data_IF_453931230293
#
_entry.id   IF_453931230293
#
_cell.length_a   1.000
_cell.length_b   1.000
_cell.length_c   1.000
_cell.angle_alpha   90.00
_cell.angle_beta   90.00
_cell.angle_gamma   90.00
#
_symmetry.space_group_name_H-M   'P 1'
#
loop_
_entity.id
_entity.type
_entity.pdbx_description
1 polymer ?
#
# COMPACT_ATOMS: atom_id res chain seq x y z
N UNK A 1 -38.69 18.30 4.60
CA UNK A 1 -36.75 18.50 4.61
C UNK A 1 -36.08 17.10 4.25
N UNK A 2 -36.24 16.28 3.63
CA UNK A 2 -36.24 15.06 3.17
C UNK A 2 -34.59 14.89 2.13
N UNK A 3 -34.15 16.40 1.21
CA UNK A 3 -33.18 16.37 0.34
C UNK A 3 -31.48 15.91 1.05
N UNK A 4 -31.67 16.86 2.38
CA UNK A 4 -30.37 16.82 3.19
C UNK A 4 -29.84 15.11 3.84
N UNK A 5 -30.85 14.92 4.14
CA UNK A 5 -30.27 13.32 4.63
C UNK A 5 -30.42 12.08 3.34
N UNK A 6 -31.10 12.46 2.29
CA UNK A 6 -31.09 11.70 1.00
C UNK A 6 -29.64 11.50 0.62
N UNK A 7 -29.25 13.35 0.31
CA UNK A 7 -28.03 13.41 -0.60
C UNK A 7 -26.79 13.30 0.48
N UNK A 8 -26.81 12.76 1.85
CA UNK A 8 -25.63 12.55 2.45
C UNK A 8 -25.67 10.89 2.11
N UNK A 9 -26.53 10.48 1.88
CA UNK A 9 -26.63 8.94 1.70
C UNK A 9 -25.97 8.29 0.74
N UNK A 10 -26.67 9.47 -0.41
CA UNK A 10 -25.56 9.05 -1.88
C UNK A 10 -24.45 9.53 -1.98
N UNK A 11 -23.76 10.70 -1.20
CA UNK A 11 -22.22 10.88 -1.23
C UNK A 11 -21.67 9.81 -0.37
N UNK A 12 -22.16 9.14 0.32
CA UNK A 12 -21.82 7.85 1.41
C UNK A 12 -21.39 7.12 0.78
N UNK A 13 -22.42 6.65 0.03
CA UNK A 13 -22.20 5.15 -1.07
C UNK A 13 -21.41 5.79 -2.02
N UNK A 14 -21.41 6.73 -2.83
CA UNK A 14 -20.51 7.12 -3.76
C UNK A 14 -18.58 7.13 -3.10
N UNK A 15 -18.47 7.98 -2.06
CA UNK A 15 -17.26 7.59 -1.65
C UNK A 15 -16.84 6.58 -1.24
N UNK A 16 -17.49 5.71 -0.58
CA UNK A 16 -17.01 4.33 0.12
C UNK A 16 -16.65 3.38 -1.43
N UNK A 17 -17.43 3.76 -2.62
CA UNK A 17 -16.98 2.83 -3.98
C UNK A 17 -15.91 3.56 -4.32
N UNK A 18 -15.83 4.89 -4.18
CA UNK A 18 -14.32 5.10 -4.88
C UNK A 18 -13.49 4.46 -4.01
N UNK A 19 -13.39 4.67 -2.42
CA UNK A 19 -12.54 4.04 -1.85
C UNK A 19 -11.84 2.52 -2.02
N UNK A 20 -13.69 1.64 -2.09
CA UNK A 20 -12.70 0.47 -2.60
C UNK A 20 -12.44 0.38 -4.09
N UNK A 21 -13.15 0.69 -4.68
CA UNK A 21 -12.02 0.89 -6.14
C UNK A 21 -10.39 1.22 -6.08
N UNK A 22 -10.02 2.32 -5.33
CA UNK A 22 -8.72 2.76 -5.09
C UNK A 22 -7.91 1.70 -4.30
N UNK A 23 -8.71 0.88 -3.40
CA UNK A 23 -7.93 0.06 -2.83
C UNK A 23 -7.51 -0.87 -3.89
N UNK A 24 -8.55 -1.60 -4.60
CA UNK A 24 -8.64 -2.75 -5.89
C UNK A 24 -7.33 -2.06 -6.88
N UNK A 25 -7.39 -1.11 -7.42
CA UNK A 25 -6.44 -0.32 -8.24
C UNK A 25 -4.90 -0.35 -7.33
N UNK A 26 -4.70 -0.14 -6.12
CA UNK A 26 -3.51 -0.33 -5.43
C UNK A 26 -3.22 -1.38 -5.44
N UNK A 27 -4.37 -2.79 -5.24
CA UNK A 27 -3.92 -3.59 -5.14
C UNK A 27 -3.33 -4.92 -6.24
N UNK A 28 -3.94 -4.61 -7.22
CA UNK A 28 -3.44 -4.72 -8.91
C UNK A 28 -2.15 -4.13 -9.16
N UNK A 29 -2.04 -2.83 -8.83
CA UNK A 29 -0.61 -2.38 -9.04
C UNK A 29 0.65 -3.09 -8.27
N UNK A 30 0.27 -3.64 -7.17
CA UNK A 30 1.21 -4.35 -5.98
C UNK A 30 1.91 -5.49 -6.84
N UNK A 31 0.23 -6.26 -6.94
CA UNK A 31 0.61 -7.82 -7.77
C UNK A 31 1.43 -6.87 -8.69
N UNK A 32 1.47 -6.35 -9.85
CA UNK A 32 1.92 -5.99 -10.89
C UNK A 32 3.73 -5.76 -10.78
N UNK A 33 3.82 -4.94 -9.75
CA UNK A 33 5.04 -4.73 -9.40
C UNK A 33 5.97 -5.61 -8.49
N UNK A 34 4.87 -6.83 -8.36
CA UNK A 34 5.86 -7.75 -7.21
C UNK A 34 6.04 -8.93 -9.03
N UNK A 35 5.44 -8.79 -9.35
CA UNK A 35 5.33 -10.07 -10.69
C UNK A 35 6.84 -8.90 -11.28
N UNK A 36 6.90 -7.98 -11.55
CA UNK A 36 8.26 -7.38 -12.37
C UNK A 36 9.53 -7.90 -11.15
N UNK A 37 9.34 -7.51 -10.11
CA UNK A 37 10.18 -7.77 -8.89
C UNK A 37 10.20 -9.50 -9.21
N UNK A 38 9.17 -10.31 -9.18
CA UNK A 38 9.60 -11.73 -8.90
C UNK A 38 10.38 -12.44 -10.64
N UNK A 39 10.10 -11.91 -11.33
CA UNK A 39 11.24 -12.22 -12.49
C UNK A 39 12.27 -11.41 -12.97
N UNK A 40 12.74 -10.78 -12.00
CA UNK A 40 13.77 -10.24 -12.60
C UNK A 40 14.03 -8.88 -13.15
N UNK A 41 12.44 -8.47 -13.69
CA UNK A 41 12.44 -7.57 -15.22
C UNK A 41 13.18 -6.45 -14.68
N UNK A 42 12.94 -6.05 -13.33
CA UNK A 42 13.83 -4.94 -12.67
C UNK A 42 14.70 -5.17 -11.41
N UNK A 43 16.16 -5.13 -11.48
CA UNK A 43 17.13 -5.29 -11.51
C UNK A 43 17.38 -4.82 -9.53
N UNK A 44 17.45 -5.53 -8.91
CA UNK A 44 17.89 -5.06 -7.59
C UNK A 44 18.35 -3.95 -7.21
N UNK A 45 19.87 -3.37 -8.15
CA UNK A 45 20.28 -2.25 -8.12
C UNK A 45 19.66 -1.44 -8.58
N UNK A 46 18.42 -1.28 -9.38
CA UNK A 46 17.85 -0.35 -9.69
C UNK A 46 16.47 0.15 -8.73
N UNK A 47 15.88 -1.04 -7.78
CA UNK A 47 14.93 -0.89 -6.98
C UNK A 47 15.43 0.28 -5.62
N UNK A 48 15.07 1.51 -5.96
CA UNK A 48 15.14 2.19 -4.30
C UNK A 48 13.50 2.78 -4.30
N UNK A 49 13.63 3.01 -2.83
CA UNK A 49 12.40 4.05 -2.14
C UNK A 49 11.78 4.76 -3.37
N UNK A 50 12.63 5.10 -4.09
CA UNK A 50 12.12 6.65 -5.03
C UNK A 50 11.72 6.10 -6.02
N UNK A 51 12.29 4.97 -6.57
CA UNK A 51 11.74 4.39 -7.74
C UNK A 51 10.64 3.49 -7.83
N UNK A 52 10.38 2.54 -6.91
CA UNK A 52 9.39 1.83 -6.11
C UNK A 52 8.10 2.54 -6.02
N UNK A 53 7.86 4.18 -5.21
CA UNK A 53 7.54 5.13 -5.33
C UNK A 53 6.81 5.55 -6.39
N UNK A 54 7.33 5.56 -7.10
CA UNK A 54 7.67 6.45 -8.67
C UNK A 54 5.87 5.28 -9.31
N UNK A 55 6.85 3.98 -9.30
CA UNK A 55 5.93 3.07 -10.25
C UNK A 55 4.68 2.83 -9.75
N UNK A 56 4.52 2.73 -8.60
CA UNK A 56 3.43 2.54 -7.79
C UNK A 56 2.37 3.82 -7.99
N UNK A 57 2.85 4.82 -7.96
CA UNK A 57 2.32 6.26 -7.97
C UNK A 57 1.47 6.33 -9.77
N UNK A 58 2.58 6.27 -10.38
CA UNK A 58 2.27 6.63 -11.74
C UNK A 58 0.75 5.78 -12.24
N UNK A 59 0.74 4.63 -11.86
CA UNK A 59 -0.46 3.92 -12.00
C UNK A 59 -1.47 3.93 -10.83
N UNK A 60 -1.06 5.14 -9.99
CA UNK A 60 -2.23 5.20 -8.74
C UNK A 60 -2.83 6.69 -8.96
N UNK A 61 -2.16 7.34 -9.47
CA UNK A 61 -2.38 9.09 -9.71
C UNK A 61 -3.82 8.87 -10.63
N UNK A 62 -4.12 8.23 -11.22
CA UNK A 62 -5.58 8.07 -11.83
C UNK A 62 -6.60 8.13 -10.75
N UNK A 63 -6.57 7.19 -9.40
CA UNK A 63 -6.98 8.08 -8.64
C UNK A 63 -7.17 8.61 -7.06
N UNK A 64 -5.69 9.16 -7.14
CA UNK A 64 -5.57 9.98 -6.14
C UNK A 64 -5.40 11.14 -6.79
N UNK A 65 -4.39 11.53 -5.82
CA UNK A 65 -3.89 13.32 -6.19
C UNK A 65 -2.33 12.99 -6.92
N UNK A 66 -2.13 14.17 -7.45
CA UNK A 66 -0.81 14.45 -8.05
C UNK A 66 0.71 13.43 -6.91
N UNK A 67 1.79 13.04 -7.34
CA UNK A 67 2.62 12.54 -6.37
C UNK A 67 2.14 11.73 -5.54
N UNK A 68 1.06 11.46 -5.19
CA UNK A 68 0.53 10.43 -4.50
C UNK A 68 0.94 10.54 -2.38
N UNK A 69 0.69 11.92 -1.96
CA UNK A 69 1.18 12.19 -1.36
C UNK A 69 0.48 11.19 0.26
N UNK A 70 1.68 11.01 0.92
CA UNK A 70 1.17 9.75 2.16
C UNK A 70 1.28 8.16 1.79
N UNK A 71 1.77 7.81 0.46
CA UNK A 71 2.26 7.05 0.18
C UNK A 71 3.42 6.37 0.67
N UNK A 72 3.63 4.93 1.34
CA UNK A 72 4.80 4.62 2.28
C UNK A 72 4.65 3.36 1.92
N UNK A 73 6.05 2.33 1.58
CA UNK A 73 5.92 1.33 0.94
C UNK A 73 6.90 0.21 1.62
N UNK A 74 7.19 -0.77 2.03
CA UNK A 74 7.95 -1.44 2.50
C UNK A 74 8.55 -2.66 1.78
N UNK A 75 9.59 -2.95 1.26
CA UNK A 75 9.79 -4.48 0.34
C UNK A 75 11.01 -5.06 0.96
N UNK A 76 10.88 -6.39 1.68
CA UNK A 76 11.73 -7.16 2.07
C UNK A 76 11.79 -8.68 1.85
N UNK A 77 13.23 -9.09 1.86
CA UNK A 77 13.76 -10.57 1.72
C UNK A 77 13.53 -10.85 3.28
N UNK A 78 12.81 -12.58 2.98
CA UNK A 78 12.47 -13.25 4.48
C UNK A 78 13.40 -14.59 3.90
N UNK A 79 13.97 -14.97 5.25
CA UNK A 79 14.16 -16.41 4.91
C UNK A 79 13.67 -17.49 4.67
N UNK A 80 11.58 -17.07 5.39
CA UNK A 80 10.78 -17.99 5.06
C UNK A 80 9.48 -17.66 5.00
N UNK A 81 8.75 -17.98 4.00
CA UNK A 81 6.99 -17.84 4.37
C UNK A 81 6.69 -17.52 5.99
N UNK A 82 7.38 -18.45 6.77
CA UNK A 82 6.61 -18.27 7.91
C UNK A 82 7.02 -16.87 8.92
N UNK A 83 8.44 -16.34 8.29
CA UNK A 83 8.93 -15.08 9.18
C UNK A 83 7.76 -14.46 8.06
N UNK A 84 7.84 -14.13 6.85
CA UNK A 84 7.30 -13.17 6.22
C UNK A 84 5.74 -12.79 6.91
N UNK A 85 4.98 -14.24 7.14
CA UNK A 85 3.66 -14.48 7.96
C UNK A 85 3.75 -13.57 9.56
N UNK A 86 4.99 -13.20 9.84
CA UNK A 86 5.09 -12.27 11.33
C UNK A 86 4.93 -11.00 10.83
N UNK A 87 5.22 -10.59 9.70
CA UNK A 87 5.10 -9.10 9.49
C UNK A 87 3.44 -8.72 9.48
N UNK A 88 3.46 -7.80 10.45
CA UNK A 88 2.32 -6.88 10.48
C UNK A 88 2.60 -5.57 11.03
N UNK A 89 1.53 -4.84 10.85
CA UNK A 89 1.65 -3.68 11.15
C UNK A 89 0.56 -3.09 12.26
N UNK A 90 0.19 -1.97 13.07
CA UNK A 90 -0.87 -1.64 13.67
C UNK A 90 -0.73 0.17 13.80
N UNK A 91 -1.52 0.86 13.89
CA UNK A 91 -1.86 1.77 14.24
C UNK A 91 -1.96 2.50 15.80
N UNK A 92 -0.47 3.27 15.49
CA UNK A 92 -0.55 4.17 16.82
C UNK A 92 -0.14 5.31 16.97
N UNK A 93 -0.88 6.09 17.58
CA UNK A 93 -1.07 7.92 17.81
C UNK A 93 -1.30 7.75 16.40
N UNK A 94 -2.29 7.52 15.98
CA UNK A 94 -2.41 7.87 14.20
C UNK A 94 -1.45 7.65 13.08
N UNK A 95 0.10 7.31 13.15
CA UNK A 95 0.62 6.65 12.52
C UNK A 95 1.06 5.23 12.18
N UNK A 96 1.29 4.81 10.98
CA UNK A 96 1.53 3.16 10.69
C UNK A 96 3.04 2.97 11.61
N UNK A 97 2.53 1.94 12.44
CA UNK A 97 3.85 0.97 13.02
C UNK A 97 4.28 -0.04 12.81
N UNK A 98 5.48 -0.60 11.90
CA UNK A 98 5.19 -1.68 11.41
C UNK A 98 5.31 -2.84 12.76
N UNK A 99 4.95 -4.20 12.56
CA UNK A 99 5.33 -5.02 13.37
C UNK A 99 6.12 -6.27 12.90
N UNK A 100 6.49 -7.01 13.95
CA UNK A 100 7.20 -8.45 13.17
C UNK A 100 8.28 -8.08 12.11
N UNK A 101 9.11 -6.85 12.12
CA UNK A 101 9.57 -6.96 10.78
C UNK A 101 11.09 -5.95 11.59
N UNK A 102 12.48 -6.41 11.05
CA UNK A 102 13.25 -5.29 11.51
C UNK A 102 14.10 -5.19 10.43
N UNK A 103 14.67 -4.09 10.51
CA UNK A 103 14.45 -2.84 11.46
C UNK A 103 12.27 -2.01 11.09
N UNK A 104 11.99 -1.76 12.24
CA UNK A 104 10.25 -1.53 12.45
C UNK A 104 10.31 -0.05 11.31
N UNK A 105 10.97 0.31 10.24
CA UNK A 105 10.87 1.27 9.68
C UNK A 105 10.54 0.84 8.31
N UNK A 106 10.14 1.72 7.42
CA UNK A 106 9.58 1.87 5.86
C UNK A 106 11.02 1.13 5.29
N UNK A 107 11.42 0.19 4.56
CA UNK A 107 12.60 -0.38 3.76
C UNK A 107 12.52 -0.87 2.81
N UNK A 108 13.33 -0.89 1.91
CA UNK A 108 13.39 -1.47 0.34
C UNK A 108 14.43 -2.07 0.31
N UNK A 109 14.28 -3.19 0.33
CA UNK A 109 15.55 -4.29 0.16
C UNK A 109 15.18 -5.63 -0.48
N UNK A 110 15.57 -5.10 -1.64
CA UNK A 110 14.72 -6.47 -2.66
C UNK A 110 16.19 -7.24 -2.37
N UNK A 111 15.30 -8.63 -2.49
CA UNK A 111 16.40 -9.86 -2.37
C UNK A 111 16.83 -10.40 -3.92
N UNK A 112 18.00 -11.05 -3.24
CA UNK A 112 17.94 -11.98 -4.79
C UNK A 112 17.39 -12.89 -5.69
N UNK A 113 17.96 -13.44 -6.76
CA UNK A 113 17.43 -14.58 -7.19
C UNK A 113 17.38 -15.55 -5.87
N UNK A 114 16.03 -16.17 -6.48
CA UNK A 114 15.31 -17.27 -5.55
C UNK A 114 15.00 -17.13 -4.05
N UNK A 115 14.89 -15.62 -3.87
CA UNK A 115 14.59 -15.11 -2.15
C UNK A 115 13.28 -15.43 -1.96
N UNK A 116 12.75 -15.13 -0.85
CA UNK A 116 11.46 -14.88 -0.87
C UNK A 116 11.05 -13.02 -0.25
N UNK A 117 10.35 -12.55 -1.01
CA UNK A 117 9.92 -11.41 -1.14
C UNK A 117 8.96 -11.44 -0.35
N UNK A 118 8.75 -10.09 0.58
CA UNK A 118 7.17 -9.27 0.38
C UNK A 118 6.91 -8.07 0.49
N UNK A 119 6.23 -7.27 -0.86
CA UNK A 119 6.09 -6.14 -0.68
C UNK A 119 4.44 -5.42 0.20
N UNK A 120 4.61 -4.58 0.74
CA UNK A 120 3.55 -4.01 1.42
C UNK A 120 3.46 -2.93 0.82
N UNK A 121 2.17 -1.76 0.48
CA UNK A 121 2.23 -1.08 0.34
C UNK A 121 0.73 -0.36 0.87
N UNK A 122 1.66 1.22 1.69
CA UNK A 122 0.31 1.83 2.45
C UNK A 122 0.23 2.99 1.49
N UNK A 123 -0.88 3.89 2.15
CA UNK A 123 -1.57 4.72 1.69
C UNK A 123 -2.93 5.33 2.24
N UNK A 124 -2.22 6.43 2.80
CA UNK A 124 -3.46 7.53 3.47
C UNK A 124 -4.71 8.03 2.90
N UNK A 125 -5.49 7.42 2.49
CA UNK A 125 -6.84 7.56 1.86
C UNK A 125 -7.18 9.51 2.20
N UNK A 126 -7.25 9.80 1.74
CA UNK A 126 -8.11 11.39 1.88
C UNK A 126 -9.65 10.97 2.34
N UNK A 127 -10.62 11.25 3.38
CA UNK A 127 -11.75 10.72 3.10
C UNK A 127 -12.68 12.16 3.27
N UNK A 128 -13.32 12.40 1.90
CA UNK A 128 -13.59 13.74 1.48
C UNK A 128 -14.70 14.11 2.33
N UNK A 129 -15.81 13.69 3.10
CA UNK A 129 -16.66 14.24 3.94
C UNK A 129 -16.22 13.95 5.20
N UNK A 130 -16.57 14.90 6.39
CA UNK A 130 -16.56 15.15 7.60
C UNK A 130 -16.88 13.89 8.24
N UNK A 131 -18.20 13.54 7.55
CA UNK A 131 -18.97 12.87 9.09
C UNK A 131 -18.60 11.31 8.15
N UNK A 132 -17.61 10.87 7.36
CA UNK A 132 -17.35 9.35 7.09
C UNK A 132 -15.74 9.31 8.02
N UNK A 133 -15.27 10.94 7.84
CA UNK A 133 -13.92 10.57 8.53
C UNK A 133 -14.19 10.05 10.02
N UNK A 134 -15.47 10.46 10.72
CA UNK A 134 -15.18 10.33 11.90
C UNK A 134 -15.34 9.05 12.11
N UNK A 135 -16.22 8.15 11.13
CA UNK A 135 -16.46 6.82 11.40
C UNK A 135 -15.50 5.78 10.54
N UNK A 136 -14.56 6.91 9.84
CA UNK A 136 -13.66 5.65 9.20
C UNK A 136 -11.85 5.70 9.12
N UNK A 137 -11.57 7.16 9.92
CA UNK A 137 -10.29 7.29 9.68
C UNK A 137 -9.73 6.68 10.89
N UNK A 138 -8.81 6.00 10.82
CA UNK A 138 -7.75 5.53 11.74
C UNK A 138 -6.72 6.18 11.53
N UNK A 139 -6.31 6.93 10.88
CA UNK A 139 -4.94 7.55 10.64
C UNK A 139 -5.26 9.17 11.33
N UNK A 140 -3.95 9.56 11.91
CA UNK A 140 -4.07 11.27 11.61
C UNK A 140 -4.31 12.02 10.76
N UNK A 141 -5.04 13.37 10.80
CA UNK A 141 -5.61 14.15 9.57
C UNK A 141 -7.07 13.41 9.14
N UNK A 142 -7.89 12.46 9.97
CA UNK A 142 -9.04 12.11 9.18
C UNK A 142 -8.45 11.13 8.07
N UNK A 143 -7.46 10.47 7.74
CA UNK A 143 -7.33 9.94 6.65
C UNK A 143 -7.69 8.29 6.96
N UNK A 144 -8.51 7.14 5.97
CA UNK A 144 -8.07 5.73 6.08
C UNK A 144 -7.39 5.27 5.32
N UNK A 145 -6.37 4.52 6.27
CA UNK A 145 -5.23 3.57 5.84
C UNK A 145 -5.82 2.75 4.56
N UNK A 146 -5.38 3.01 3.47
CA UNK A 146 -5.34 1.67 2.03
C UNK A 146 -4.10 1.07 2.50
N UNK A 147 -4.60 -0.41 2.33
CA UNK A 147 -2.95 -1.56 2.51
C UNK A 147 -3.30 -2.68 1.61
N UNK A 148 -2.23 -2.85 0.53
CA UNK A 148 -2.21 -3.90 -0.02
C UNK A 148 -0.79 -4.40 0.08
N UNK A 149 -0.41 -6.23 0.27
CA UNK A 149 0.32 -6.96 0.45
C UNK A 149 0.45 -7.96 -0.49
N UNK A 150 1.80 -8.52 -0.96
CA UNK A 150 2.03 -9.31 -1.99
C UNK A 150 3.36 -9.76 -1.11
N UNK A 151 2.96 -11.44 -0.85
CA UNK A 151 4.29 -12.56 -1.07
C UNK A 151 4.47 -13.00 -1.78
N UNK A 152 5.96 -13.50 -1.91
CA UNK A 152 6.43 -14.55 -3.44
C UNK A 152 7.80 -15.09 -2.91
N UNK A 153 8.13 -15.82 -3.92
CA UNK A 153 9.77 -16.41 -4.08
C UNK A 153 9.92 -16.23 -5.00
N UNK A 154 11.32 -15.07 -5.43
CA UNK A 154 11.64 -15.17 -6.81
C UNK A 154 11.91 -15.97 -7.60
N UNK A 155 11.58 -16.06 -8.80
CA UNK A 155 12.21 -16.88 -10.17
C UNK A 155 13.74 -16.59 -9.87
N UNK A 156 14.41 -17.93 -10.27
CA UNK A 156 15.89 -17.72 -10.69
C UNK A 156 15.85 -17.29 -12.30
N UNK A 157 16.71 -16.09 -11.74
CA UNK A 157 17.27 -15.04 -13.38
C UNK A 157 18.95 -14.36 -12.92
N UNK A 158 19.18 -14.62 -14.01
CA UNK A 158 20.70 -14.16 -13.42
C UNK A 158 20.85 -12.56 -13.06
N UNK A 159 21.55 -12.49 -12.02
CA UNK A 159 22.00 -11.54 -11.31
C UNK A 159 22.53 -10.35 -11.83
#
# INVERSE_FOLDING_TARGET
>A
MLAVPFALLVFAILESCISFAGQEVMANITDDVARQLRTGQIRQANVTEATLKSMICSRLEIMVAKDCPGLEVDLRAYPSFAAAAQAGFNIQDGEIALTGTTPATFTVSPGLAESINMLRVFYKWPVMTDFMAKSMANLKDGNTLHFASMTWKNEPFDD
#
